data_IF_453898661031
#
_entry.id   IF_453898661031
#
_cell.length_a   1.000
_cell.length_b   1.000
_cell.length_c   1.000
_cell.angle_alpha   90.00
_cell.angle_beta   90.00
_cell.angle_gamma   90.00
#
_symmetry.space_group_name_H-M   'P 1'
#
loop_
_entity.id
_entity.type
_entity.pdbx_description
1 polymer ?
#
# COMPACT_ATOMS: atom_id res chain seq x y z
N UNK A 1 7.44 14.87 11.94
CA UNK A 1 6.93 13.53 12.59
C UNK A 1 5.74 13.25 10.83
N UNK A 2 5.02 12.48 10.31
CA UNK A 2 4.01 12.48 9.74
C UNK A 2 3.11 11.04 10.01
N UNK A 3 2.05 11.82 10.15
CA UNK A 3 0.89 11.11 10.85
C UNK A 3 0.16 10.32 9.87
N UNK A 4 0.15 8.70 10.29
CA UNK A 4 -0.42 7.49 9.36
C UNK A 4 -1.70 7.02 8.73
N UNK A 5 -2.59 7.51 10.00
CA UNK A 5 -3.98 7.54 10.03
C UNK A 5 -4.21 6.06 9.97
N UNK A 6 -3.10 5.62 10.34
CA UNK A 6 -3.21 4.23 11.46
C UNK A 6 -3.94 3.95 12.71
N UNK A 7 -5.07 4.30 12.99
CA UNK A 7 -5.41 5.13 14.46
C UNK A 7 -5.88 3.48 15.33
N UNK A 8 -5.15 2.10 14.65
CA UNK A 8 -5.07 1.25 15.82
C UNK A 8 -4.11 0.10 15.20
N UNK A 9 -3.83 -0.57 16.20
CA UNK A 9 -3.39 -1.76 15.71
C UNK A 9 -4.34 -2.98 15.53
N UNK A 10 -3.88 -3.92 15.01
CA UNK A 10 -4.74 -5.14 14.02
C UNK A 10 -5.24 -5.91 15.60
N UNK A 11 -6.15 -6.32 16.07
CA UNK A 11 -6.69 -7.12 16.56
C UNK A 11 -6.14 -9.17 16.94
N UNK A 12 -5.46 -9.13 15.65
CA UNK A 12 -5.28 -10.61 15.47
C UNK A 12 -6.32 -11.42 14.81
N UNK A 13 -7.72 -11.10 14.88
CA UNK A 13 -8.99 -11.65 14.59
C UNK A 13 -9.71 -11.53 13.41
N UNK A 14 -9.02 -10.10 12.25
CA UNK A 14 -9.51 -9.72 11.10
C UNK A 14 -9.32 -11.06 10.11
N UNK A 15 -10.24 -11.19 9.07
CA UNK A 15 -10.25 -12.17 8.30
C UNK A 15 -10.39 -11.44 7.00
N UNK A 16 -10.63 -12.34 6.13
CA UNK A 16 -10.76 -11.92 4.70
C UNK A 16 -9.61 -11.74 3.64
N UNK A 17 -9.71 -11.52 2.20
CA UNK A 17 -9.05 -11.70 1.26
C UNK A 17 -8.42 -9.99 0.55
N UNK A 18 -7.21 -9.77 0.35
CA UNK A 18 -6.65 -8.35 0.57
C UNK A 18 -5.47 -8.34 -0.65
N UNK A 19 -5.78 -7.46 -1.43
CA UNK A 19 -4.84 -7.21 -2.63
C UNK A 19 -4.48 -6.02 -2.03
N UNK A 20 -2.69 -6.51 -1.71
CA UNK A 20 -1.51 -5.38 -1.62
C UNK A 20 -0.59 -5.70 -2.61
N UNK A 21 -0.28 -3.89 -3.03
CA UNK A 21 0.84 -3.72 -3.99
C UNK A 21 2.70 -3.14 -3.18
N UNK A 22 2.97 -3.34 -3.34
CA UNK A 22 4.78 -2.87 -2.58
C UNK A 22 5.29 -2.50 -3.72
N UNK A 23 5.36 -1.33 -4.26
CA UNK A 23 6.39 -0.78 -5.35
C UNK A 23 7.65 -0.09 -4.92
N UNK A 24 8.49 -1.20 -5.00
CA UNK A 24 9.76 -0.91 -3.86
C UNK A 24 10.80 -0.48 -5.40
N UNK A 25 12.15 -0.36 -4.99
CA UNK A 25 13.06 0.33 -5.89
C UNK A 25 13.66 -0.29 -7.26
N UNK A 26 13.27 -1.42 -7.40
CA UNK A 26 13.52 -2.78 -8.36
C UNK A 26 12.34 -3.60 -8.58
N UNK A 27 11.70 -3.31 -7.64
CA UNK A 27 10.49 -4.72 -8.35
C UNK A 27 9.64 -3.94 -7.84
N UNK A 28 8.01 -4.48 -7.90
CA UNK A 28 6.86 -4.21 -7.86
C UNK A 28 6.16 -5.45 -7.54
N UNK A 29 6.07 -5.60 -6.35
CA UNK A 29 5.28 -7.16 -5.55
C UNK A 29 3.26 -6.54 -5.60
N UNK A 30 2.64 -7.50 -5.86
CA UNK A 30 1.60 -7.73 -5.88
C UNK A 30 0.90 -9.10 -5.00
N UNK A 31 0.17 -8.71 -3.83
CA UNK A 31 0.55 -10.10 -3.31
C UNK A 31 -1.32 -9.68 -2.61
N UNK A 32 -1.93 -11.46 -2.69
CA UNK A 32 -3.10 -11.38 -2.13
C UNK A 32 -2.76 -12.24 -1.16
N UNK A 33 -3.49 -11.64 -0.04
CA UNK A 33 -2.95 -12.05 1.69
C UNK A 33 -4.76 -12.44 1.57
N UNK A 34 -5.23 -14.10 2.76
CA UNK A 34 -5.69 -14.33 3.08
C UNK A 34 -5.63 -14.42 4.55
N UNK A 35 -6.19 -13.12 5.34
CA UNK A 35 -6.71 -13.32 6.64
C UNK A 35 -7.01 -14.30 7.01
N UNK A 36 -6.94 -15.36 8.48
CA UNK A 36 -8.41 -16.16 8.76
C UNK A 36 -8.05 -16.37 10.52
N UNK A 37 -7.86 -15.35 11.12
CA UNK A 37 -7.46 -14.77 12.35
C UNK A 37 -5.59 -15.23 12.42
N UNK A 38 -5.29 -14.94 14.36
CA UNK A 38 -4.17 -15.35 14.33
C UNK A 38 -3.88 -16.96 14.91
N UNK A 39 -4.90 -17.72 14.84
CA UNK A 39 -4.48 -19.15 15.28
C UNK A 39 -4.23 -19.87 13.80
N UNK A 40 -4.30 -18.95 12.86
CA UNK A 40 -4.42 -19.89 11.49
C UNK A 40 -3.33 -19.38 10.58
N UNK A 41 -2.40 -19.95 9.93
CA UNK A 41 -1.56 -19.15 9.04
C UNK A 41 -2.33 -18.67 8.00
N UNK A 42 -1.42 -17.23 7.83
CA UNK A 42 -1.68 -16.01 6.54
C UNK A 42 -1.19 -17.20 5.29
N UNK A 43 -2.02 -17.12 4.30
CA UNK A 43 -2.01 -17.71 3.05
C UNK A 43 -1.58 -16.30 1.89
N UNK A 44 -0.57 -16.54 1.84
CA UNK A 44 -0.23 -15.36 0.49
C UNK A 44 0.39 -15.68 -0.50
N UNK A 45 -0.31 -15.24 -1.43
CA UNK A 45 -0.32 -15.48 -3.28
C UNK A 45 0.60 -14.31 -3.52
N UNK A 46 1.57 -14.51 -4.25
CA UNK A 46 2.08 -13.22 -4.64
C UNK A 46 2.80 -13.04 -6.29
N UNK A 47 3.44 -12.23 -6.83
CA UNK A 47 3.82 -11.98 -8.33
C UNK A 47 4.66 -10.84 -7.47
N UNK A 48 5.91 -11.28 -8.50
CA UNK A 48 6.70 -10.11 -8.44
C UNK A 48 7.32 -9.66 -10.06
N UNK A 49 7.46 -8.18 -10.60
CA UNK A 49 7.34 -7.84 -11.55
C UNK A 49 8.60 -7.01 -11.47
N UNK A 50 9.55 -7.33 -11.86
CA UNK A 50 11.05 -6.51 -11.86
C UNK A 50 10.32 -5.30 -13.36
N UNK A 51 11.03 -4.05 -12.53
CA UNK A 51 10.89 -2.27 -12.80
C UNK A 51 11.52 -2.46 -13.91
N UNK A 52 11.01 -2.35 -15.54
CA UNK A 52 11.81 -1.70 -16.34
C UNK A 52 12.56 -0.18 -16.04
N UNK A 53 14.20 -0.04 -16.46
CA UNK A 53 14.38 1.12 -16.06
C UNK A 53 13.92 2.46 -16.45
N UNK A 54 12.41 2.21 -17.97
CA UNK A 54 12.37 3.43 -18.57
C UNK A 54 11.23 4.04 -17.53
N UNK A 55 10.70 3.40 -16.51
CA UNK A 55 9.28 3.51 -15.55
C UNK A 55 10.71 4.61 -14.45
N UNK A 56 11.76 4.55 -14.14
CA UNK A 56 12.21 4.93 -13.42
C UNK A 56 12.20 6.52 -13.50
N UNK A 57 12.40 6.94 -14.95
CA UNK A 57 12.84 8.24 -15.38
C UNK A 57 11.49 9.02 -16.42
N UNK A 58 10.12 7.95 -16.01
CA UNK A 58 9.17 8.28 -17.04
C UNK A 58 8.46 9.18 -16.57
N UNK A 59 7.11 9.22 -16.92
CA UNK A 59 6.09 10.15 -17.04
C UNK A 59 4.92 9.05 -15.67
N UNK A 60 3.96 9.88 -14.69
CA UNK A 60 2.71 9.47 -14.37
C UNK A 60 2.06 8.16 -14.89
N UNK A 61 1.27 8.01 -16.17
CA UNK A 61 0.83 7.92 -16.72
C UNK A 61 1.40 6.17 -17.43
N UNK A 62 2.87 6.19 -17.57
CA UNK A 62 4.13 5.08 -18.01
C UNK A 62 3.65 4.34 -16.59
N UNK A 63 4.02 4.83 -15.47
CA UNK A 63 4.25 4.34 -13.79
C UNK A 63 2.96 3.54 -13.88
N UNK A 64 1.69 4.16 -13.70
CA UNK A 64 0.31 3.94 -13.20
C UNK A 64 -0.45 2.88 -14.20
N UNK A 65 -0.26 2.99 -15.73
CA UNK A 65 -0.29 1.55 -16.70
C UNK A 65 0.74 0.29 -16.19
N UNK A 66 1.66 0.54 -15.46
CA UNK A 66 2.59 -0.52 -15.34
C UNK A 66 1.94 -1.42 -14.37
N UNK A 67 2.07 -0.33 -13.31
CA UNK A 67 1.21 -1.04 -11.90
C UNK A 67 -0.48 -1.84 -12.28
N UNK A 68 -0.93 -1.17 -12.78
CA UNK A 68 -2.35 -0.89 -13.07
C UNK A 68 -2.36 -2.44 -14.30
N UNK A 69 -1.48 -2.69 -14.66
CA UNK A 69 -1.17 -3.81 -15.73
C UNK A 69 -0.91 -4.86 -15.38
N UNK A 70 0.28 -4.82 -14.27
CA UNK A 70 0.54 -5.73 -12.98
C UNK A 70 -0.39 -6.34 -12.27
N UNK A 71 -1.02 -5.38 -11.80
CA UNK A 71 -2.24 -5.91 -11.43
C UNK A 71 -3.50 -6.96 -12.13
N UNK A 72 -3.85 -6.26 -12.90
CA UNK A 72 -5.09 -7.22 -14.21
C UNK A 72 -3.97 -8.37 -14.52
N UNK A 73 -2.95 -8.60 -14.18
CA UNK A 73 -2.60 -9.81 -15.06
C UNK A 73 -2.61 -10.81 -13.37
N UNK A 74 -2.81 -10.02 -12.46
CA UNK A 74 -2.03 -10.62 -11.38
C UNK A 74 -3.47 -11.46 -10.47
N UNK A 75 -4.73 -10.66 -11.17
CA UNK A 75 -6.12 -10.87 -10.67
C UNK A 75 -6.53 -11.79 -11.93
N UNK A 76 -6.47 -11.75 -13.04
CA UNK A 76 -6.88 -12.57 -14.21
C UNK A 76 -6.00 -14.42 -13.30
N UNK A 77 -5.05 -14.13 -13.57
CA UNK A 77 -4.17 -15.57 -13.12
C UNK A 77 -4.64 -16.15 -11.83
N UNK A 78 -5.27 -15.65 -10.79
CA UNK A 78 -6.03 -16.20 -9.90
C UNK A 78 -7.23 -15.63 -9.63
N UNK A 79 -8.20 -15.50 -10.97
CA UNK A 79 -9.67 -15.99 -10.99
C UNK A 79 -10.15 -15.14 -10.06
N UNK A 80 -9.39 -14.04 -9.99
CA UNK A 80 -10.09 -13.10 -9.21
C UNK A 80 -10.86 -11.83 -9.93
N UNK A 81 -11.44 -12.30 -11.34
CA UNK A 81 -12.26 -11.49 -12.41
C UNK A 81 -13.18 -12.39 -12.42
N UNK A 82 -13.54 -13.42 -12.15
CA UNK A 82 -14.21 -14.58 -12.93
C UNK A 82 -15.95 -14.06 -12.56
N UNK A 83 -16.46 -13.53 -11.55
CA UNK A 83 -17.47 -13.02 -11.66
C UNK A 83 -17.69 -11.89 -10.97
N UNK A 84 -18.75 -10.73 -11.70
CA UNK A 84 -18.47 -9.53 -11.41
C UNK A 84 -19.43 -9.27 -10.02
N UNK A 85 -19.76 -10.28 -10.18
CA UNK A 85 -21.36 -10.31 -8.97
C UNK A 85 -21.15 -10.86 -8.15
N UNK A 86 -19.44 -11.51 -7.24
CA UNK A 86 -19.16 -11.79 -6.57
C UNK A 86 -18.41 -10.62 -6.30
N UNK A 87 -19.30 -10.08 -5.04
CA UNK A 87 -19.03 -9.12 -3.48
C UNK A 87 -17.39 -9.39 -3.27
N UNK A 88 -16.44 -10.80 -3.03
CA UNK A 88 -15.48 -10.98 -2.23
C UNK A 88 -14.67 -10.22 -2.49
N UNK A 89 -14.22 -9.72 -3.39
CA UNK A 89 -13.33 -8.92 -4.14
C UNK A 89 -13.31 -7.58 -4.52
N UNK A 90 -14.25 -7.08 -4.03
CA UNK A 90 -14.74 -5.48 -4.50
C UNK A 90 -14.10 -4.72 -3.39
N UNK A 91 -13.43 -5.10 -2.25
CA UNK A 91 -12.89 -4.99 -1.28
C UNK A 91 -11.18 -4.80 -1.43
N UNK A 92 -10.93 -4.48 -2.91
CA UNK A 92 -9.32 -4.81 -2.76
C UNK A 92 -8.48 -3.87 -2.48
N UNK A 93 -7.45 -3.90 -1.19
CA UNK A 93 -7.56 -3.29 -0.51
C UNK A 93 -5.81 -2.72 -0.68
N UNK A 94 -5.30 -1.97 -1.69
CA UNK A 94 -4.03 -1.07 -2.24
C UNK A 94 -3.43 -0.82 -1.01
N UNK A 95 -2.19 -1.31 -0.89
CA UNK A 95 -1.04 -0.65 -0.28
C UNK A 95 -0.20 0.11 -0.76
N UNK A 96 0.31 1.12 -0.69
CA UNK A 96 1.21 2.12 -1.65
C UNK A 96 2.62 2.88 -0.73
N UNK A 97 3.67 2.03 -0.78
CA UNK A 97 4.82 2.42 0.26
C UNK A 97 5.95 3.59 -0.20
N UNK A 98 5.32 4.25 -0.30
CA UNK A 98 6.20 5.85 -0.88
C UNK A 98 6.24 7.18 0.36
N UNK A 99 7.16 7.71 0.45
CA UNK A 99 7.17 9.24 1.27
C UNK A 99 6.07 10.02 0.72
N UNK A 100 4.90 10.17 1.80
CA UNK A 100 3.82 11.13 1.16
C UNK A 100 3.15 11.71 2.13
N UNK A 101 2.41 13.18 2.37
CA UNK A 101 1.75 13.36 3.07
C UNK A 101 0.39 12.99 3.04
N UNK A 102 -0.46 12.76 4.18
CA UNK A 102 -1.66 12.08 4.08
C UNK A 102 -2.33 13.07 5.56
N UNK A 103 -3.79 13.51 4.64
CA UNK A 103 -5.05 14.09 5.14
C UNK A 103 -5.80 13.18 6.11
N UNK A 104 -5.52 11.63 5.47
CA UNK A 104 -6.37 10.99 5.80
C UNK A 104 -5.66 9.51 5.00
N UNK A 105 -6.05 8.43 5.63
CA UNK A 105 -5.82 7.28 4.96
C UNK A 105 -5.47 6.59 3.83
N UNK A 106 -6.69 7.37 3.00
CA UNK A 106 -6.56 6.75 1.66
C UNK A 106 -6.16 8.40 0.81
N UNK A 107 -5.46 9.14 1.37
CA UNK A 107 -4.87 10.44 0.80
C UNK A 107 -3.43 9.77 0.65
N UNK A 108 -2.88 10.48 -0.18
CA UNK A 108 -0.84 10.65 -0.37
C UNK A 108 -0.62 11.38 -1.34
N UNK A 109 -0.29 12.51 -0.91
CA UNK A 109 0.62 13.39 -1.64
C UNK A 109 1.68 13.09 -1.46
N UNK A 110 2.79 12.31 -2.15
CA UNK A 110 3.70 12.08 -2.74
C UNK A 110 4.91 13.63 -2.71
N UNK A 111 5.19 13.54 -1.32
CA UNK A 111 6.68 14.74 -0.90
C UNK A 111 7.75 14.75 -1.88
N UNK A 112 8.28 13.80 -2.30
CA UNK A 112 9.76 13.06 -3.09
C UNK A 112 9.95 11.75 -3.63
N UNK A 113 10.59 11.52 -4.41
CA UNK A 113 11.04 10.23 -4.69
C UNK A 113 11.87 9.92 -4.47
N UNK A 114 12.34 9.18 -3.98
CA UNK A 114 13.35 8.10 -3.46
C UNK A 114 13.98 6.63 -4.21
N UNK A 115 15.41 5.93 -3.48
CA UNK A 115 14.89 4.67 -4.45
C UNK A 115 15.77 4.52 -5.83
N UNK A 116 16.00 6.07 -6.21
CA UNK A 116 16.60 6.23 -8.08
C UNK A 116 15.50 6.32 -8.71
N UNK A 117 14.07 6.74 -8.07
CA UNK A 117 12.86 7.23 -9.22
C UNK A 117 13.12 8.94 -9.29
N UNK A 118 12.80 9.27 -10.39
CA UNK A 118 12.32 10.62 -11.53
C UNK A 118 11.51 10.88 -12.00
N UNK A 119 10.37 10.36 -12.17
CA UNK A 119 8.76 10.58 -12.28
C UNK A 119 8.72 11.53 -12.26
N UNK A 120 8.30 12.38 -13.74
CA UNK A 120 7.70 13.61 -13.84
C UNK A 120 5.87 13.43 -13.64
N UNK A 121 5.05 14.30 -13.21
CA UNK A 121 4.07 14.54 -12.82
C UNK A 121 3.29 13.81 -11.62
N UNK A 122 4.14 13.39 -10.52
CA UNK A 122 3.73 12.33 -9.59
C UNK A 122 4.17 13.20 -7.98
N UNK A 123 5.26 13.78 -8.10
CA UNK A 123 5.78 14.40 -7.08
C UNK A 123 5.04 15.78 -6.91
N UNK A 124 4.45 16.08 -5.25
CA UNK A 124 3.42 17.35 -5.13
C UNK A 124 2.42 16.92 -5.94
N UNK A 125 1.66 15.79 -6.02
CA UNK A 125 0.51 15.34 -6.84
C UNK A 125 -0.40 14.68 -5.88
N UNK A 126 -1.22 13.96 -5.46
CA UNK A 126 -2.15 13.03 -4.75
C UNK A 126 -1.78 11.67 -5.69
N UNK A 127 -0.78 11.20 -5.67
CA UNK A 127 -0.89 10.09 -5.81
C UNK A 127 -1.83 8.42 -5.85
N UNK A 128 -2.74 8.69 -4.87
CA UNK A 128 -3.59 7.79 -4.55
C UNK A 128 -4.65 7.97 -5.45
N UNK A 129 -5.26 9.27 -6.32
CA UNK A 129 -6.40 9.72 -7.23
C UNK A 129 -5.75 9.32 -8.39
N UNK A 130 -4.14 9.18 -8.55
CA UNK A 130 -3.59 9.10 -9.97
C UNK A 130 -3.76 7.20 -9.89
N UNK A 131 -3.52 6.50 -8.80
CA UNK A 131 -3.82 5.33 -8.88
C UNK A 131 -5.52 4.85 -9.22
N UNK A 132 -6.51 5.44 -8.24
CA UNK A 132 -7.46 5.09 -8.84
C UNK A 132 -7.95 5.82 -10.04
N UNK A 133 -7.57 7.13 -10.79
CA UNK A 133 -7.76 7.04 -12.65
C UNK A 133 -7.49 5.98 -13.47
N UNK A 134 -6.23 5.22 -12.93
CA UNK A 134 -5.18 4.42 -13.43
C UNK A 134 -6.33 3.37 -13.27
N UNK A 135 -7.00 2.83 -12.16
CA UNK A 135 -7.78 1.64 -11.99
C UNK A 135 -8.98 1.69 -12.78
N UNK A 136 -9.21 2.67 -12.55
CA UNK A 136 -10.93 3.30 -13.37
C UNK A 136 -10.92 2.70 -14.73
N UNK A 137 -9.76 3.49 -15.20
CA UNK A 137 -9.49 3.48 -16.75
C UNK A 137 -9.00 2.12 -17.40
N UNK A 138 -9.00 1.03 -16.60
CA UNK A 138 -8.69 -0.62 -16.56
C UNK A 138 -10.01 -1.22 -16.31
N UNK A 139 -11.02 -0.59 -15.51
CA UNK A 139 -12.41 -1.19 -14.71
C UNK A 139 -11.94 -2.40 -14.16
N UNK A 140 -10.81 -2.28 -13.27
CA UNK A 140 -10.74 -3.17 -12.26
C UNK A 140 -11.52 -3.22 -10.70
N UNK A 141 -11.80 -4.23 -10.31
CA UNK A 141 -12.81 -4.25 -9.65
C UNK A 141 -12.41 -4.04 -7.83
N UNK A 142 -11.25 -3.32 -7.58
CA UNK A 142 -10.33 -2.92 -7.05
C UNK A 142 -10.61 -1.40 -6.20
N UNK A 143 -10.72 -1.23 -5.02
CA UNK A 143 -10.72 0.08 -4.11
C UNK A 143 -9.59 0.51 -3.17
N UNK A 144 -9.14 1.32 -3.38
CA UNK A 144 -8.05 2.15 -2.87
C UNK A 144 -8.75 2.60 -1.35
N UNK A 145 -8.29 1.92 -0.39
CA UNK A 145 -9.15 2.13 1.40
C UNK A 145 -7.34 2.63 2.19
N UNK A 146 -6.72 2.80 1.85
CA UNK A 146 -5.16 2.94 2.36
C UNK A 146 -3.96 2.89 1.48
N UNK A 147 -3.24 4.29 1.81
CA UNK A 147 -1.89 4.45 1.38
C UNK A 147 -1.30 4.56 3.06
N UNK A 148 -0.02 3.57 2.67
CA UNK A 148 0.70 3.43 3.82
C UNK A 148 1.92 3.27 3.57
N UNK A 149 3.02 3.58 4.35
CA UNK A 149 4.29 3.75 4.34
C UNK A 149 5.05 2.19 4.78
N UNK A 150 6.16 1.52 4.25
CA UNK A 150 6.49 0.40 4.19
C UNK A 150 6.62 0.16 5.61
N UNK A 151 7.75 1.28 6.18
CA UNK A 151 7.94 0.88 7.75
C UNK A 151 6.38 0.65 8.61
N UNK A 152 5.65 1.48 8.19
CA UNK A 152 4.53 1.36 8.97
C UNK A 152 3.69 0.44 8.46
N UNK A 153 3.37 -0.29 7.55
CA UNK A 153 2.94 -1.18 7.17
C UNK A 153 3.79 -2.86 8.00
N UNK A 154 5.31 -2.73 7.90
CA UNK A 154 6.01 -3.87 8.96
C UNK A 154 5.83 -3.76 9.70
N UNK A 155 5.62 -2.63 10.68
CA UNK A 155 5.09 -2.74 12.27
C UNK A 155 3.59 -2.94 12.68
N UNK A 156 2.22 -2.58 11.67
CA UNK A 156 1.32 -3.16 11.73
C UNK A 156 1.22 -4.91 11.65
N UNK A 157 1.90 -5.27 10.33
CA UNK A 157 1.93 -6.66 10.02
C UNK A 157 2.29 -7.55 11.75
N UNK A 158 3.77 -7.07 11.90
CA UNK A 158 4.46 -7.85 12.93
C UNK A 158 3.18 -7.78 14.43
N UNK A 159 2.43 -6.18 14.80
CA UNK A 159 1.34 -5.83 15.55
C UNK A 159 0.27 -7.51 15.63
N UNK A 160 0.27 -7.75 14.36
CA UNK A 160 -0.63 -8.55 13.87
C UNK A 160 -0.54 -10.00 14.82
N UNK A 161 0.29 -10.86 15.12
CA UNK A 161 0.98 -11.46 15.14
C UNK A 161 1.84 -11.65 16.83
N UNK A 162 2.17 -10.24 17.10
CA UNK A 162 2.58 -10.26 18.39
C UNK A 162 2.29 -8.32 18.72
N UNK A 163 0.75 -9.08 19.57
CA UNK A 163 0.30 -7.62 19.96
C UNK A 163 0.84 -6.77 21.26
N UNK A 164 2.44 -7.04 21.30
CA UNK A 164 3.36 -6.21 22.26
C UNK A 164 4.02 -4.88 21.31
N UNK A 165 3.74 -4.96 20.12
CA UNK A 165 4.55 -4.52 18.96
C UNK A 165 4.06 -3.06 18.85
N UNK A 166 5.15 -2.34 19.45
CA UNK A 166 4.80 -0.78 19.03
C UNK A 166 5.42 -0.07 18.48
N UNK A 167 6.45 -0.77 17.76
CA UNK A 167 7.74 0.01 16.94
C UNK A 167 8.13 -0.95 15.67
N UNK A 168 7.96 -0.39 14.84
CA UNK A 168 8.72 -1.08 13.71
C UNK A 168 9.77 0.11 12.96
N UNK A 169 11.07 -1.00 12.87
CA UNK A 169 11.78 -0.22 12.22
C UNK A 169 12.74 -0.88 10.68
N UNK A 170 12.89 0.19 9.33
CA UNK A 170 13.58 -0.69 8.60
C UNK A 170 14.96 -0.19 8.36
N UNK A 171 15.92 -1.04 8.35
CA UNK A 171 18.07 -0.94 7.81
C UNK A 171 18.09 -1.52 6.93
N UNK A 172 18.19 -0.76 5.66
CA UNK A 172 18.29 -1.54 4.48
C UNK A 172 18.87 -0.15 3.32
N UNK A 173 18.41 -0.38 2.13
CA UNK A 173 19.04 0.94 1.49
C UNK A 173 18.88 2.11 1.85
N UNK A 174 17.90 2.18 3.15
CA UNK A 174 17.55 3.24 3.68
C UNK A 174 17.24 3.22 5.19
N UNK A 175 16.93 3.80 6.18
CA UNK A 175 16.28 3.99 7.60
C UNK A 175 15.06 4.72 7.42
N UNK A 176 13.92 4.16 8.73
CA UNK A 176 12.91 4.63 9.06
C UNK A 176 12.85 3.97 9.86
N UNK A 177 11.49 4.63 10.71
CA UNK A 177 11.35 4.38 12.09
C UNK A 177 9.46 4.46 11.56
N UNK A 178 8.79 3.41 12.75
CA UNK A 178 7.06 4.18 12.59
C UNK A 178 7.13 3.45 14.12
N UNK A 179 5.90 4.37 14.82
CA UNK A 179 5.61 3.80 16.03
C UNK A 179 4.05 4.44 16.61
N UNK A 180 4.31 3.86 17.86
CA UNK A 180 2.38 4.21 18.23
C UNK A 180 2.64 5.00 19.06
N UNK A 181 1.92 5.98 18.82
CA UNK A 181 2.16 7.66 19.94
C UNK A 181 0.33 7.52 20.31
N UNK A 182 0.82 8.37 21.22
CA UNK A 182 -0.88 8.69 21.97
C UNK A 182 -1.28 10.14 21.75
N UNK A 183 -2.53 10.35 20.91
CA UNK A 183 -2.83 11.58 20.42
C UNK A 183 -3.21 12.65 20.95
N UNK A 184 -3.00 12.18 22.44
CA UNK A 184 -3.57 13.64 23.36
C UNK A 184 -1.82 14.66 23.78
N UNK A 185 -1.08 13.43 23.21
CA UNK A 185 0.39 14.28 23.42
C UNK A 185 1.03 14.73 22.17
N UNK A 186 0.03 14.42 21.09
CA UNK A 186 0.76 14.73 19.68
C UNK A 186 0.64 16.45 19.59
N UNK A 187 1.17 17.33 19.62
CA UNK A 187 0.79 18.57 19.22
C UNK A 187 0.58 19.07 17.91
N UNK A 188 1.03 18.56 17.24
CA UNK A 188 0.75 18.47 15.32
C UNK A 188 -0.41 18.33 15.32
N UNK A 189 -1.30 17.33 15.72
CA UNK A 189 -2.78 17.47 14.91
C UNK A 189 -3.26 18.50 15.18
N UNK A 190 -4.04 18.97 13.86
CA UNK A 190 -3.98 20.22 13.25
C UNK A 190 -5.25 20.75 14.08
N UNK A 191 -5.16 21.99 14.63
CA UNK A 191 -6.20 22.81 15.19
C UNK A 191 -7.41 23.24 14.77
N UNK A 192 -8.51 23.61 15.31
CA UNK A 192 -9.87 23.87 15.02
C UNK A 192 -10.21 23.87 13.75
#
# INVERSE_FOLDING_TARGET
MNVTWVLGLPSGHETGEYVTIDLGGTNLRVCLVTLKGQQEEIDIKQRVCRLPPTIKTGDAETLWNFVVGSLDEFLKTHRLTANREDRSLRDGRLCFSYPASQDYIHHGKLKTWTKGFDIDGVEGENAASQLRDALAKRNLPLELVALVNDTTGAMVASAYKDPDTIIGAIFGTGCNAAYVENQLTTRYSHGN
#
